data_IF_492990443079
#
_entry.id   IF_492990443079
#
_cell.length_a   1.000
_cell.length_b   1.000
_cell.length_c   1.000
_cell.angle_alpha   90.00
_cell.angle_beta   90.00
_cell.angle_gamma   90.00
#
_symmetry.space_group_name_H-M   'P 1'
#
loop_
_entity.id
_entity.type
_entity.pdbx_description
1 polymer ?
#
# COMPACT_ATOMS: atom_id res chain seq x y z
N UNK A 1 -10.08 -7.47 -1.42
CA UNK A 1 -11.76 -6.48 -1.07
C UNK A 1 -12.48 -7.04 -2.19
N UNK A 2 -13.91 -6.41 -1.78
CA UNK A 2 -15.10 -7.31 -2.62
C UNK A 2 -16.36 -6.19 -2.60
N UNK A 3 -16.63 -5.78 -3.77
CA UNK A 3 -17.60 -4.61 -3.87
C UNK A 3 -18.87 -5.45 -4.60
N UNK A 4 -20.13 -5.06 -3.84
CA UNK A 4 -21.61 -5.96 -4.49
C UNK A 4 -21.71 -5.35 -5.86
N UNK A 5 -21.28 -4.00 -6.67
CA UNK A 5 -21.41 -3.53 -7.28
C UNK A 5 -20.29 -4.06 -8.06
N UNK A 6 -20.32 -3.67 -10.09
CA UNK A 6 -19.52 -4.51 -10.47
C UNK A 6 -18.36 -3.15 -10.79
N UNK A 7 -16.98 -3.92 -10.04
CA UNK A 7 -16.25 -2.85 -9.95
C UNK A 7 -15.43 -1.76 -11.30
N UNK A 8 -15.49 -2.26 -12.25
CA UNK A 8 -15.74 -1.33 -12.99
C UNK A 8 -16.71 -0.32 -13.36
N UNK A 9 -17.45 -0.07 -13.06
CA UNK A 9 -18.78 0.45 -12.70
C UNK A 9 -18.64 1.65 -11.44
N UNK A 10 -17.69 0.82 -10.54
CA UNK A 10 -17.66 1.99 -9.33
C UNK A 10 -16.33 3.01 -9.66
N UNK A 11 -15.25 2.29 -10.47
CA UNK A 11 -14.30 3.08 -11.11
C UNK A 11 -15.08 4.24 -12.53
N UNK A 12 -15.94 3.93 -13.11
CA UNK A 12 -16.66 4.53 -14.28
C UNK A 12 -17.58 6.06 -13.25
N UNK A 13 -17.72 5.30 -12.28
CA UNK A 13 -18.83 6.20 -11.60
C UNK A 13 -17.97 7.44 -11.11
N UNK A 14 -16.77 7.08 -10.39
CA UNK A 14 -15.53 8.35 -9.75
C UNK A 14 -15.09 8.83 -10.90
N UNK A 15 -15.09 8.03 -12.32
CA UNK A 15 -14.20 8.82 -13.34
C UNK A 15 -15.13 10.20 -13.92
N UNK A 16 -16.31 9.42 -14.03
CA UNK A 16 -17.44 10.75 -14.63
C UNK A 16 -17.55 11.46 -13.65
N UNK A 17 -18.19 11.16 -12.41
CA UNK A 17 -17.79 12.86 -11.04
C UNK A 17 -16.76 13.34 -10.70
N UNK A 18 -15.74 12.39 -10.58
CA UNK A 18 -14.67 12.94 -10.52
C UNK A 18 -14.29 13.15 -8.67
N UNK A 19 -15.50 12.43 -8.29
CA UNK A 19 -15.19 11.78 -6.74
C UNK A 19 -14.21 10.59 -6.75
N UNK A 20 -14.10 10.32 -5.59
CA UNK A 20 -13.86 9.01 -5.13
C UNK A 20 -14.68 8.01 -5.38
N UNK A 21 -14.08 6.96 -5.59
CA UNK A 21 -14.49 5.59 -5.70
C UNK A 21 -15.57 5.69 -4.16
N UNK A 22 -16.00 4.56 -4.39
CA UNK A 22 -17.33 4.02 -3.61
C UNK A 22 -16.09 2.79 -2.57
N UNK A 23 -16.22 2.97 -1.23
CA UNK A 23 -15.54 1.98 -0.36
C UNK A 23 -15.73 0.53 -1.04
N UNK A 24 -15.07 -0.13 -0.45
CA UNK A 24 -15.57 -2.03 -0.31
C UNK A 24 -16.50 -1.99 0.67
N UNK A 25 -17.49 -3.04 0.41
CA UNK A 25 -18.36 -3.81 1.03
C UNK A 25 -17.89 -4.92 2.04
N UNK A 26 -16.71 -5.37 1.77
CA UNK A 26 -15.76 -6.20 2.06
C UNK A 26 -14.84 -6.16 2.24
N UNK A 27 -13.71 -6.60 3.04
CA UNK A 27 -12.13 -6.87 3.13
C UNK A 27 -11.75 -8.86 3.10
N UNK A 28 -11.84 -9.53 2.61
CA UNK A 28 -11.44 -10.92 1.98
C UNK A 28 -10.33 -11.87 2.65
N UNK A 29 -10.14 -12.73 3.23
CA UNK A 29 -9.35 -13.71 2.81
C UNK A 29 -9.75 -14.84 1.89
N UNK A 30 -8.82 -14.88 0.86
CA UNK A 30 -8.69 -16.01 -0.05
C UNK A 30 -10.32 -16.10 -0.62
N UNK A 31 -10.56 -14.96 -0.87
CA UNK A 31 -12.02 -14.51 -1.61
C UNK A 31 -13.44 -14.09 -0.59
N UNK A 32 -13.20 -14.95 0.42
CA UNK A 32 -14.47 -14.92 1.36
C UNK A 32 -13.96 -14.05 3.10
N UNK A 33 -15.44 -13.18 2.94
CA UNK A 33 -15.63 -12.11 3.51
C UNK A 33 -15.04 -12.21 5.24
N UNK A 34 -15.60 -14.25 5.48
CA UNK A 34 -16.00 -14.30 7.11
C UNK A 34 -17.08 -14.09 7.88
N UNK A 35 -16.08 -14.76 9.24
CA UNK A 35 -17.55 -14.74 10.43
C UNK A 35 -18.39 -13.43 10.46
N UNK A 36 -17.68 -12.69 10.50
CA UNK A 36 -17.99 -10.97 10.76
C UNK A 36 -19.32 -10.53 9.86
N UNK A 37 -19.29 -10.63 8.74
CA UNK A 37 -20.00 -10.23 7.59
C UNK A 37 -21.40 -11.21 6.93
N UNK A 38 -22.77 -10.77 6.84
CA UNK A 38 -23.93 -11.37 6.94
C UNK A 38 -23.67 -12.20 5.51
N UNK A 39 -24.54 -13.51 5.69
CA UNK A 39 -24.42 -14.38 4.73
C UNK A 39 -22.79 -15.27 4.54
N UNK A 40 -22.02 -14.96 4.78
CA UNK A 40 -19.80 -15.59 5.08
C UNK A 40 -20.02 -16.54 5.86
N UNK A 41 -20.21 -16.65 6.70
CA UNK A 41 -19.85 -17.81 7.47
C UNK A 41 -20.03 -19.02 7.32
N UNK A 42 -20.59 -19.47 6.69
CA UNK A 42 -20.91 -21.30 6.39
C UNK A 42 -19.64 -21.06 5.47
N UNK A 43 -18.93 -20.22 4.50
CA UNK A 43 -17.74 -20.02 3.67
C UNK A 43 -16.24 -19.37 3.97
N UNK A 44 -16.63 -19.10 5.42
CA UNK A 44 -15.25 -18.64 6.02
C UNK A 44 -13.97 -19.61 6.22
N UNK A 45 -12.76 -19.37 5.58
CA UNK A 45 -11.67 -20.12 5.05
C UNK A 45 -11.20 -20.21 6.45
N UNK A 46 -10.62 -21.35 6.64
CA UNK A 46 -10.11 -22.36 7.70
C UNK A 46 -8.71 -22.55 7.07
N UNK A 47 -7.51 -22.41 7.69
CA UNK A 47 -6.11 -22.67 7.46
C UNK A 47 -6.08 -24.22 8.74
N UNK A 48 -5.68 -24.87 8.10
CA UNK A 48 -5.79 -26.10 9.55
C UNK A 48 -4.09 -26.37 9.75
N UNK A 49 -3.69 -26.56 11.11
CA UNK A 49 -2.54 -26.49 11.86
C UNK A 49 -2.22 -27.93 12.90
N UNK A 50 -1.25 -28.32 12.86
CA UNK A 50 -0.63 -29.06 14.00
C UNK A 50 -0.60 -28.92 15.15
N UNK A 51 -0.55 -29.65 16.48
CA UNK A 51 0.22 -28.99 17.55
C UNK A 51 1.51 -29.83 17.38
N UNK A 52 2.32 -28.31 17.31
CA UNK A 52 4.09 -28.50 17.39
C UNK A 52 4.37 -28.02 16.15
N UNK A 53 3.68 -28.33 15.41
CA UNK A 53 4.00 -27.86 13.77
C UNK A 53 4.55 -26.28 13.71
N UNK A 54 5.52 -26.28 12.79
CA UNK A 54 5.33 -24.74 11.99
C UNK A 54 5.54 -24.91 10.30
N UNK A 55 4.01 -24.07 10.27
CA UNK A 55 4.26 -23.47 9.02
C UNK A 55 4.22 -22.38 8.54
N UNK A 56 4.31 -22.46 7.01
CA UNK A 56 4.81 -21.05 6.68
C UNK A 56 3.30 -20.07 5.89
N UNK A 57 2.87 -19.18 6.24
CA UNK A 57 2.00 -18.27 5.35
C UNK A 57 2.94 -17.69 4.95
N UNK A 58 2.25 -17.74 3.58
CA UNK A 58 2.41 -16.48 2.30
C UNK A 58 1.51 -15.48 2.36
N UNK A 59 1.44 -14.21 3.14
CA UNK A 59 0.43 -13.32 3.43
C UNK A 59 0.55 -12.46 2.06
N UNK A 60 -0.43 -12.01 1.53
CA UNK A 60 -0.90 -11.10 -0.02
C UNK A 60 -1.26 -10.27 0.42
N UNK A 61 -1.23 -8.66 0.36
CA UNK A 61 -2.01 -8.26 0.27
C UNK A 61 -2.70 -7.73 -0.96
N UNK A 62 -3.41 -8.11 -1.69
CA UNK A 62 -4.12 -7.89 -2.81
C UNK A 62 -5.45 -6.78 -3.19
N UNK A 63 -5.70 -6.24 -1.98
CA UNK A 63 -6.70 -4.77 -1.86
C UNK A 63 -6.40 -4.35 -3.25
N UNK A 64 -7.17 -3.22 -4.03
CA UNK A 64 -6.58 -2.03 -4.11
C UNK A 64 -6.81 -1.08 -3.32
N UNK A 65 -6.78 -0.69 -2.29
CA UNK A 65 -7.14 0.63 -2.08
C UNK A 65 -6.14 0.48 -0.55
N UNK A 66 -6.41 -0.50 0.12
CA UNK A 66 -6.46 0.36 1.58
C UNK A 66 -4.79 -0.93 1.93
N UNK A 67 -3.71 -0.43 3.00
CA UNK A 67 -3.37 -0.97 3.34
C UNK A 67 -3.53 -2.24 4.35
N UNK A 68 -3.40 -2.72 4.92
CA UNK A 68 -4.16 -3.33 5.79
C UNK A 68 -2.98 -4.25 6.86
N UNK A 69 -3.78 -4.07 8.34
CA UNK A 69 -2.80 -5.25 9.50
C UNK A 69 -3.32 -6.32 9.38
N UNK A 70 -2.59 -7.41 9.71
CA UNK A 70 -3.10 -8.69 10.03
C UNK A 70 -2.44 -9.24 11.33
N UNK A 71 -3.00 -9.78 11.84
CA UNK A 71 -2.96 -10.51 13.38
C UNK A 71 -3.73 -12.44 13.07
N UNK A 72 -3.08 -12.85 14.16
CA UNK A 72 -3.64 -14.23 14.43
C UNK A 72 -3.44 -14.49 15.89
N UNK A 73 -4.51 -15.04 16.79
CA UNK A 73 -4.92 -14.46 17.71
C UNK A 73 -4.43 -15.44 18.49
N UNK A 74 -4.14 -14.93 19.77
CA UNK A 74 -2.78 -15.79 20.39
C UNK A 74 -1.15 -16.38 19.79
N UNK A 75 -0.88 -16.05 18.31
CA UNK A 75 -0.14 -16.88 17.72
C UNK A 75 1.03 -15.33 17.46
N UNK A 76 2.14 -15.75 17.60
CA UNK A 76 3.23 -14.61 17.13
C UNK A 76 3.65 -15.37 15.88
N UNK A 77 3.94 -14.19 14.54
CA UNK A 77 4.47 -14.31 13.88
C UNK A 77 5.67 -14.02 13.32
N UNK A 78 6.77 -15.03 12.89
CA UNK A 78 8.30 -14.62 12.93
C UNK A 78 8.41 -14.49 11.22
N UNK A 79 8.59 -13.61 10.47
CA UNK A 79 8.49 -12.82 9.75
C UNK A 79 10.20 -13.29 9.48
N UNK A 80 10.12 -13.96 7.76
CA UNK A 80 11.67 -14.41 6.89
C UNK A 80 11.36 -13.92 5.55
N UNK A 81 10.58 -13.17 4.96
CA UNK A 81 10.91 -12.48 3.50
C UNK A 81 9.62 -11.85 3.77
N UNK A 82 10.07 -10.88 2.91
CA UNK A 82 9.18 -9.73 1.97
C UNK A 82 9.62 -9.55 0.20
N UNK A 83 8.12 -9.17 -0.49
CA UNK A 83 8.90 -9.04 -1.86
C UNK A 83 9.75 -9.82 -2.17
N UNK A 84 9.23 -11.12 -2.16
CA UNK A 84 9.99 -12.19 -2.46
C UNK A 84 12.06 -12.33 -2.46
N UNK A 85 12.12 -11.59 -0.99
CA UNK A 85 13.67 -11.61 -0.59
C UNK A 85 13.28 -11.81 0.70
N UNK A 86 14.41 -12.99 0.93
CA UNK A 86 14.49 -13.14 2.29
C UNK A 86 14.97 -11.71 3.73
N UNK A 87 14.31 -11.87 4.62
CA UNK A 87 14.54 -11.23 5.73
C UNK A 87 15.09 -11.49 6.69
N UNK A 88 16.25 -10.72 7.59
CA UNK A 88 16.87 -10.95 8.87
C UNK A 88 15.51 -11.66 9.31
N UNK A 89 15.18 -12.23 10.12
CA UNK A 89 13.99 -13.09 10.77
C UNK A 89 13.85 -11.70 12.37
N UNK A 90 12.60 -11.45 12.45
CA UNK A 90 12.29 -11.50 13.49
C UNK A 90 10.45 -11.51 13.99
N UNK A 91 10.16 -11.47 15.10
CA UNK A 91 9.19 -11.83 15.73
C UNK A 91 7.94 -10.57 16.19
N UNK A 92 6.70 -10.91 15.50
CA UNK A 92 5.95 -9.39 15.65
C UNK A 92 4.02 -10.08 15.91
N UNK A 93 3.75 -9.75 16.90
CA UNK A 93 1.90 -9.77 16.88
C UNK A 93 1.38 -9.65 15.53
N UNK A 94 1.90 -8.61 14.68
CA UNK A 94 1.20 -8.26 13.71
C UNK A 94 1.64 -7.72 12.47
N UNK A 95 1.42 -7.77 11.27
CA UNK A 95 1.83 -7.39 9.88
C UNK A 95 1.34 -5.85 9.13
N UNK A 96 1.77 -5.36 8.66
CA UNK A 96 1.36 -4.18 7.57
C UNK A 96 1.76 -4.71 6.55
N UNK A 97 0.77 -4.95 5.51
CA UNK A 97 0.91 -4.80 4.38
C UNK A 97 0.31 -3.84 3.49
N UNK A 98 0.95 -3.25 2.67
CA UNK A 98 0.33 -2.03 1.61
C UNK A 98 -0.49 -2.88 0.25
N UNK A 99 -1.36 -2.75 -0.16
CA UNK A 99 -1.65 -3.07 -1.96
C UNK A 99 0.17 -4.10 -2.29
N UNK A 100 -0.21 -5.00 -3.27
CA UNK A 100 0.60 -5.46 -3.39
C UNK A 100 2.09 -6.06 -3.09
N UNK A 101 2.15 -6.14 -1.82
CA UNK A 101 3.41 -6.27 -0.99
C UNK A 101 3.39 -7.92 -0.66
N UNK A 102 4.03 -8.18 -0.60
CA UNK A 102 4.06 -9.94 0.00
C UNK A 102 5.10 -10.16 1.54
N UNK A 103 4.19 -10.91 2.48
CA UNK A 103 5.31 -11.49 3.72
C UNK A 103 5.04 -12.63 3.73
N UNK A 104 5.98 -13.34 3.86
CA UNK A 104 6.42 -14.73 4.40
C UNK A 104 6.43 -15.07 5.61
N UNK A 105 5.70 -15.88 6.55
CA UNK A 105 5.75 -15.54 7.99
C UNK A 105 5.98 -17.20 8.09
N UNK A 106 6.20 -17.13 9.46
CA UNK A 106 6.18 -18.48 10.42
C UNK A 106 5.41 -18.45 11.50
N UNK A 107 4.30 -19.51 11.54
CA UNK A 107 3.41 -19.63 12.70
C UNK A 107 3.75 -21.02 13.36
N UNK A 108 3.56 -20.62 14.61
CA UNK A 108 3.94 -22.41 15.31
C UNK A 108 2.70 -23.03 15.74
N UNK A 109 2.34 -24.10 15.88
CA UNK A 109 0.88 -24.47 16.80
C UNK A 109 1.44 -24.34 18.09
N UNK A 110 1.84 -23.79 18.36
CA UNK A 110 2.44 -23.79 19.71
C UNK A 110 0.90 -23.21 21.15
N UNK A 111 0.04 -23.19 21.13
CA UNK A 111 -1.30 -22.77 21.11
C UNK A 111 -2.07 -24.22 21.69
N UNK A 112 -2.66 -24.60 22.60
CA UNK A 112 -4.11 -24.82 23.08
C UNK A 112 -4.60 -25.14 21.92
N UNK A 113 -5.58 -26.82 21.57
CA UNK A 113 -5.88 -27.31 20.45
C UNK A 113 -7.39 -26.73 20.38
N UNK A 114 -7.15 -25.32 19.47
CA UNK A 114 -8.61 -24.41 19.76
C UNK A 114 -8.85 -23.92 18.35
N UNK A 115 -9.70 -22.91 18.03
CA UNK A 115 -9.61 -22.17 16.98
C UNK A 115 -9.80 -20.62 17.41
N UNK A 116 -8.56 -20.28 16.20
CA UNK A 116 -8.26 -19.25 16.17
C UNK A 116 -8.83 -17.88 15.71
N UNK A 117 -8.95 -16.96 15.65
CA UNK A 117 -8.96 -15.80 14.38
C UNK A 117 -8.21 -15.57 13.37
N UNK A 118 -7.45 -15.56 12.62
CA UNK A 118 -7.06 -14.63 11.56
C UNK A 118 -7.64 -12.92 11.41
N UNK A 119 -7.06 -12.44 11.88
CA UNK A 119 -8.35 -11.29 11.21
C UNK A 119 -7.08 -9.62 10.58
N UNK A 120 -7.42 -9.22 9.59
CA UNK A 120 -7.31 -7.84 8.80
C UNK A 120 -8.39 -7.04 8.64
N UNK A 121 -7.98 -5.66 9.26
CA UNK A 121 -8.62 -4.17 8.99
C UNK A 121 -7.53 -3.62 8.09
N UNK A 122 -8.26 -2.06 7.83
CA UNK A 122 -7.44 -1.64 7.05
C UNK A 122 -6.68 -0.55 8.34
N UNK A 123 -5.46 -0.17 7.57
CA UNK A 123 -4.61 1.29 8.26
C UNK A 123 -4.93 2.54 7.23
N UNK A 124 -5.47 3.45 7.85
CA UNK A 124 -6.30 4.35 7.10
C UNK A 124 -5.12 6.02 7.49
N UNK A 125 -3.97 6.31 6.89
CA UNK A 125 -3.77 7.84 7.44
C UNK A 125 -4.42 9.14 7.18
N UNK A 126 -4.98 9.05 6.12
CA UNK A 126 -5.91 10.03 5.41
C UNK A 126 -6.56 10.60 6.08
N UNK A 127 -6.86 11.71 6.47
CA UNK A 127 -7.82 12.26 7.75
C UNK A 127 -9.34 12.90 7.01
N UNK A 128 -10.26 12.34 7.39
CA UNK A 128 -11.75 12.70 6.81
C UNK A 128 -11.38 11.71 5.72
N UNK A 129 -11.35 10.87 4.75
CA UNK A 129 -11.24 10.15 4.28
C UNK A 129 -12.15 8.70 4.10
N UNK A 130 -13.54 8.39 3.52
CA UNK A 130 -14.16 7.59 3.82
C UNK A 130 -13.15 5.74 3.32
N UNK A 131 -13.58 4.84 3.98
CA UNK A 131 -12.86 3.43 3.95
C UNK A 131 -13.74 2.53 4.88
N UNK A 132 -13.62 1.69 4.02
CA UNK A 132 -14.03 0.16 4.60
C UNK A 132 -13.43 0.41 5.75
N UNK A 133 -14.04 0.62 7.16
CA UNK A 133 -14.01 0.10 8.39
C UNK A 133 -14.41 -0.96 9.04
N UNK A 134 -14.68 -2.29 7.89
CA UNK A 134 -15.14 -3.25 8.50
C UNK A 134 -13.73 -4.46 8.76
N UNK A 135 -13.66 -5.70 9.15
CA UNK A 135 -12.83 -6.75 9.35
C UNK A 135 -13.46 -8.02 9.21
N UNK A 136 -12.29 -8.38 8.45
CA UNK A 136 -12.55 -9.94 7.85
C UNK A 136 -11.54 -10.88 8.85
N UNK A 137 -12.05 -11.79 8.51
CA UNK A 137 -11.86 -12.88 9.48
C UNK A 137 -11.74 -14.38 8.46
N UNK A 138 -10.48 -14.79 9.07
CA UNK A 138 -10.75 -16.49 9.06
C UNK A 138 -10.12 -17.67 9.77
N UNK A 139 -9.75 -18.76 9.79
CA UNK A 139 -9.57 -19.76 11.18
C UNK A 139 -8.62 -20.99 11.24
N UNK A 140 -7.96 -20.19 12.02
CA UNK A 140 -6.53 -20.76 12.13
C UNK A 140 -6.85 -22.23 13.13
N UNK A 141 -7.25 -23.50 12.63
CA UNK A 141 -7.78 -24.60 13.32
C UNK A 141 -7.11 -25.49 13.88
N UNK A 142 -6.72 -26.25 14.96
CA UNK A 142 -5.70 -27.16 15.11
C UNK A 142 -6.60 -28.60 15.05
N UNK A 143 -5.33 -29.31 14.17
CA UNK A 143 -6.39 -30.40 13.79
C UNK A 143 -6.95 -30.95 14.65
N UNK A 144 -6.05 -31.30 16.28
CA UNK A 144 -6.61 -32.23 17.21
C UNK A 144 -7.19 -31.59 18.39
N UNK A 145 -7.94 -30.65 17.93
CA UNK A 145 -9.19 -29.94 18.56
C UNK A 145 -10.76 -30.60 18.67
N UNK A 146 -10.81 -30.94 19.38
CA UNK A 146 -12.16 -31.63 19.94
C UNK A 146 -13.75 -31.41 19.44
N UNK A 147 -13.26 -29.94 18.37
CA UNK A 147 -14.41 -29.62 17.63
C UNK A 147 -14.00 -29.58 16.14
N UNK A 148 -13.45 -30.19 15.51
CA UNK A 148 -13.00 -30.52 14.47
C UNK A 148 -14.34 -31.64 13.70
N UNK A 149 -14.85 -31.79 14.84
CA UNK A 149 -16.05 -33.12 13.89
C UNK A 149 -17.62 -32.20 14.51
N UNK A 150 -17.90 -31.71 12.95
CA UNK A 150 -19.34 -31.48 12.91
C UNK A 150 -20.32 -31.10 13.37
N UNK A 151 -20.02 -30.63 15.16
CA UNK A 151 -21.70 -30.91 15.81
C UNK A 151 -20.76 -29.73 17.35
N UNK A 152 -19.81 -28.75 16.92
CA UNK A 152 -19.27 -27.56 18.29
C UNK A 152 -20.46 -26.62 18.08
N UNK A 153 -20.55 -26.65 19.13
CA UNK A 153 -22.01 -25.31 19.16
C UNK A 153 -20.97 -24.43 19.96
N UNK A 154 -19.89 -24.55 20.49
CA UNK A 154 -19.38 -23.76 22.20
C UNK A 154 -18.11 -22.98 21.67
N UNK A 155 -17.13 -23.46 20.49
CA UNK A 155 -16.02 -22.68 20.11
C UNK A 155 -15.84 -21.87 19.68
N UNK A 156 -16.25 -21.00 19.34
CA UNK A 156 -16.14 -19.01 18.59
C UNK A 156 -14.67 -19.16 18.95
N UNK A 157 -14.22 -18.67 17.82
CA UNK A 157 -12.45 -18.71 17.69
C UNK A 157 -12.45 -17.23 18.48
N UNK A 158 -11.35 -17.54 19.30
CA UNK A 158 -10.41 -16.13 19.91
C UNK A 158 -10.53 -14.58 18.81
N UNK A 159 -11.10 -13.82 18.97
CA UNK A 159 -10.45 -12.57 18.06
C UNK A 159 -9.45 -12.30 18.58
N UNK A 160 -8.40 -11.56 17.92
CA UNK A 160 -7.26 -10.99 17.73
C UNK A 160 -7.30 -9.77 18.29
N UNK A 161 -6.46 -8.89 19.58
CA UNK A 161 -6.16 -7.70 19.23
C UNK A 161 -5.86 -6.90 17.74
N UNK A 162 -6.33 -5.88 17.26
CA UNK A 162 -6.17 -5.14 16.10
C UNK A 162 -5.32 -3.86 16.68
N UNK A 163 -4.03 -3.28 16.12
CA UNK A 163 -4.13 -1.92 15.82
C UNK A 163 -4.57 -0.88 15.25
N UNK A 164 -5.20 0.19 15.98
CA UNK A 164 -6.74 1.18 15.96
C UNK A 164 -5.87 1.44 14.10
N UNK A 165 -6.90 1.92 13.18
CA UNK A 165 -6.97 1.77 11.96
C UNK A 165 -5.74 2.91 11.60
N UNK A 166 -5.82 4.00 12.65
CA UNK A 166 -4.85 5.17 12.20
C UNK A 166 -3.89 4.77 12.94
N UNK A 167 -3.29 4.03 14.16
CA UNK A 167 -1.97 3.48 14.25
C UNK A 167 -0.98 3.65 13.54
N UNK A 168 -0.45 4.72 13.00
CA UNK A 168 0.96 5.20 12.12
C UNK A 168 2.14 4.63 13.50
N UNK A 169 2.09 4.89 14.07
CA UNK A 169 2.96 4.27 15.45
C UNK A 169 3.90 2.88 15.22
N UNK A 170 2.34 1.99 14.98
CA UNK A 170 3.02 0.31 14.65
C UNK A 170 3.11 0.15 13.04
N UNK A 171 2.77 0.78 12.39
CA UNK A 171 3.09 0.63 11.05
C UNK A 171 5.04 1.23 11.07
N UNK A 172 5.01 2.43 11.30
CA UNK A 172 6.34 2.70 11.70
C UNK A 172 7.20 1.44 11.54
N UNK A 173 6.51 0.77 13.17
CA UNK A 173 7.46 0.09 13.59
C UNK A 173 7.77 -1.47 12.92
N UNK A 174 6.77 -1.65 12.45
CA UNK A 174 6.83 -2.58 11.47
C UNK A 174 8.01 -2.74 10.32
N UNK A 175 7.19 -1.66 9.49
CA UNK A 175 8.19 -1.03 8.15
C UNK A 175 9.83 -1.09 8.47
N UNK A 176 9.80 -0.17 10.09
CA UNK A 176 11.56 -0.26 10.57
C UNK A 176 11.98 -1.50 10.50
N UNK A 177 11.24 -2.30 11.14
CA UNK A 177 12.04 -3.98 11.23
C UNK A 177 12.44 -4.57 9.99
N UNK A 178 12.49 -4.26 8.88
CA UNK A 178 12.73 -5.07 7.45
C UNK A 178 14.23 -4.34 7.70
N UNK A 179 14.89 -5.59 7.44
CA UNK A 179 16.57 -5.92 7.55
C UNK A 179 16.90 -6.94 6.03
N UNK A 180 18.19 -6.76 5.08
CA UNK A 180 18.48 -8.28 5.08
C UNK A 180 19.07 -8.99 5.62
N UNK A 181 19.47 -10.16 5.11
CA UNK A 181 19.92 -11.39 5.56
C UNK A 181 21.37 -10.73 5.86
N UNK A 182 21.92 -10.34 5.05
CA UNK A 182 23.62 -10.35 5.03
C UNK A 182 24.08 -8.54 4.21
N UNK A 183 25.12 -8.12 4.19
CA UNK A 183 25.20 -6.91 3.66
C UNK A 183 24.86 -6.61 2.32
N UNK A 184 24.69 -6.00 1.76
CA UNK A 184 23.92 -5.14 0.35
C UNK A 184 25.04 -4.67 -0.09
N UNK A 185 25.45 -4.62 -1.25
CA UNK A 185 26.09 -3.10 -1.74
C UNK A 185 25.01 -2.62 -2.66
N UNK A 186 25.01 -0.90 -1.57
CA UNK A 186 24.23 -0.27 -1.56
C UNK A 186 25.46 1.15 -2.62
N UNK A 187 24.57 1.41 -3.93
CA UNK A 187 25.64 2.48 -4.01
C UNK A 187 25.90 3.56 -3.49
N UNK A 188 27.01 3.88 -3.35
CA UNK A 188 27.06 5.53 -2.70
C UNK A 188 27.34 6.44 -3.39
N UNK A 189 28.17 6.32 -4.55
CA UNK A 189 28.26 7.58 -5.69
C UNK A 189 27.38 7.35 -6.22
N UNK A 190 26.23 8.15 -6.63
CA UNK A 190 24.99 8.14 -7.45
C UNK A 190 25.15 9.61 -8.36
N UNK A 191 24.77 8.15 -9.58
CA UNK A 191 24.99 8.96 -11.08
C UNK A 191 23.51 10.48 -10.87
N UNK A 192 22.17 9.68 -10.39
CA UNK A 192 21.09 10.61 -10.35
C UNK A 192 20.48 11.12 -9.33
N UNK A 193 20.54 11.77 -8.64
CA UNK A 193 19.42 12.16 -7.67
C UNK A 193 18.06 12.54 -8.19
N UNK A 194 17.31 12.11 -7.74
CA UNK A 194 15.76 12.52 -8.26
C UNK A 194 14.81 12.42 -6.77
N UNK A 195 14.15 13.79 -7.03
CA UNK A 195 13.00 14.06 -5.68
C UNK A 195 11.70 14.24 -6.54
N UNK A 196 10.65 13.31 -6.33
CA UNK A 196 9.41 13.79 -6.36
C UNK A 196 8.99 13.61 -4.98
N UNK A 197 7.73 14.59 -5.57
CA UNK A 197 6.62 15.02 -4.17
C UNK A 197 5.59 14.07 -5.12
N UNK A 198 4.40 13.29 -4.13
CA UNK A 198 3.54 12.82 -4.64
C UNK A 198 2.52 12.83 -3.39
N UNK A 199 1.07 12.92 -4.09
CA UNK A 199 0.13 13.54 -3.27
C UNK A 199 -1.29 13.08 -4.59
N UNK A 200 -2.27 13.70 -3.79
CA UNK A 200 -3.79 13.86 -4.50
C UNK A 200 -3.18 15.63 -4.83
N UNK A 201 -4.44 15.96 -5.61
CA UNK A 201 -4.75 16.85 -6.29
C UNK A 201 -5.88 17.45 -6.47
N UNK A 202 -6.48 18.23 -7.06
CA UNK A 202 -7.94 18.87 -7.64
C UNK A 202 -7.68 19.42 -8.67
N UNK A 203 -8.68 19.09 -9.51
CA UNK A 203 -8.92 20.15 -10.88
C UNK A 203 -10.40 20.53 -11.06
N UNK A 204 -10.12 21.67 -11.41
CA UNK A 204 -11.40 22.61 -11.52
C UNK A 204 -12.49 21.24 -12.66
N UNK A 205 -13.63 21.11 -12.23
CA UNK A 205 -14.77 20.94 -12.81
C UNK A 205 -14.76 21.56 -14.55
N UNK A 206 -14.87 20.72 -15.47
CA UNK A 206 -15.22 21.40 -16.66
C UNK A 206 -16.41 22.15 -16.99
N UNK A 207 -15.92 23.23 -17.64
CA UNK A 207 -16.86 24.24 -17.81
C UNK A 207 -18.35 24.14 -18.31
N UNK A 208 -18.17 22.66 -19.04
CA UNK A 208 -19.55 21.79 -19.89
C UNK A 208 -20.70 21.31 -18.63
N UNK A 209 -19.73 20.85 -17.32
CA UNK A 209 -20.32 20.29 -16.54
C UNK A 209 -21.43 21.46 -15.55
N UNK A 210 -22.23 20.98 -15.10
CA UNK A 210 -22.98 21.56 -14.00
C UNK A 210 -21.86 21.50 -12.16
N UNK A 211 -21.89 21.94 -11.76
CA UNK A 211 -20.74 22.05 -10.49
C UNK A 211 -21.48 21.67 -9.54
N UNK A 212 -22.43 21.94 -9.25
CA UNK A 212 -23.42 21.54 -7.94
C UNK A 212 -23.72 19.96 -8.16
N UNK A 213 -23.64 19.65 -9.61
CA UNK A 213 -24.68 18.17 -9.62
C UNK A 213 -23.92 17.18 -9.87
N UNK A 214 -22.39 17.54 -10.94
CA UNK A 214 -21.48 16.83 -12.06
C UNK A 214 -20.28 16.30 -11.46
N UNK A 215 -19.98 17.24 -10.29
CA UNK A 215 -18.80 17.16 -9.99
C UNK A 215 -18.69 16.85 -8.63
N UNK A 216 -18.25 15.64 -7.50
CA UNK A 216 -18.22 15.31 -6.22
C UNK A 216 -17.38 15.11 -5.85
N UNK A 217 -15.54 15.92 -5.89
CA UNK A 217 -14.52 16.18 -5.54
C UNK A 217 -15.00 17.08 -4.65
N UNK A 218 -14.20 17.78 -3.60
CA UNK A 218 -14.36 18.95 -2.20
C UNK A 218 -14.21 20.34 -3.13
N UNK A 219 -15.60 21.13 -2.66
CA UNK A 219 -15.99 22.06 -3.42
C UNK A 219 -16.39 21.95 -5.03
N UNK A 220 -16.37 20.90 -5.22
CA UNK A 220 -17.24 21.42 -6.73
C UNK A 220 -16.61 20.99 -7.25
N UNK A 221 -14.51 20.37 -7.40
CA UNK A 221 -13.68 20.13 -7.86
C UNK A 221 -14.16 18.45 -8.63
N UNK A 222 -12.06 18.15 -8.93
CA UNK A 222 -12.51 16.66 -9.27
C UNK A 222 -11.07 16.08 -8.66
N UNK A 223 -11.05 14.90 -8.55
CA UNK A 223 -9.54 14.58 -7.64
C UNK A 223 -8.43 14.14 -8.92
N UNK A 224 -7.76 14.23 -8.47
CA UNK A 224 -6.31 14.03 -9.37
C UNK A 224 -5.28 13.70 -8.49
N UNK A 225 -4.63 13.12 -8.96
CA UNK A 225 -3.09 12.66 -8.13
C UNK A 225 -1.61 13.16 -9.63
N UNK A 226 -0.74 13.21 -8.58
CA UNK A 226 0.34 13.61 -9.16
C UNK A 226 1.94 13.53 -8.60
N UNK A 227 2.93 13.13 -9.41
CA UNK A 227 4.23 13.02 -9.04
C UNK A 227 5.41 13.98 -9.90
N UNK A 228 5.20 15.08 -9.08
CA UNK A 228 6.08 16.36 -9.17
C UNK A 228 5.28 17.44 -9.91
N UNK A 229 4.26 17.32 -9.29
CA UNK A 229 2.89 18.31 -10.36
C UNK A 229 2.87 17.63 -11.72
N UNK A 230 3.06 16.87 -11.61
CA UNK A 230 2.41 16.24 -13.49
C UNK A 230 1.59 14.62 -12.87
N UNK A 231 0.28 15.11 -13.64
CA UNK A 231 -0.85 14.53 -13.53
C UNK A 231 -0.94 13.25 -14.82
N UNK A 232 -0.38 11.89 -14.31
CA UNK A 232 0.27 10.97 -15.75
C UNK A 232 -1.45 11.02 -16.64
N UNK A 233 -1.09 10.90 -17.78
CA UNK A 233 -1.96 10.87 -18.54
C UNK A 233 -1.90 9.38 -20.03
N UNK A 234 -2.44 8.45 -19.07
CA UNK A 234 -2.67 6.88 -20.11
C UNK A 234 -2.67 7.50 -22.14
N UNK A 235 -1.18 7.16 -22.77
CA UNK A 235 -1.96 6.99 -24.07
C UNK A 235 -3.04 6.02 -24.36
N UNK A 236 -3.60 6.79 -25.20
CA UNK A 236 -4.91 5.82 -25.99
C UNK A 236 -4.74 5.15 -27.33
N UNK A 237 -3.94 5.59 -27.98
CA UNK A 237 -3.83 4.72 -29.23
C UNK A 237 -2.47 4.34 -29.64
N UNK A 238 -1.64 4.16 -28.94
CA UNK A 238 -0.15 3.67 -28.67
C UNK A 238 0.71 3.42 -27.11
N UNK A 239 1.04 2.12 -26.77
CA UNK A 239 1.63 1.82 -25.33
C UNK A 239 3.23 2.79 -25.25
N UNK A 240 4.05 3.21 -24.03
CA UNK A 240 4.93 3.40 -24.24
C UNK A 240 6.02 3.37 -24.72
N UNK A 241 5.90 1.90 -24.74
CA UNK A 241 6.95 1.06 -25.35
C UNK A 241 7.42 0.63 -26.89
N UNK A 242 5.87 0.64 -27.56
CA UNK A 242 5.59 0.79 -28.90
C UNK A 242 6.29 1.69 -29.34
N UNK A 243 5.22 3.31 -28.87
CA UNK A 243 5.70 4.48 -29.51
C UNK A 243 7.21 4.14 -29.34
N UNK A 244 7.89 4.22 -28.15
CA UNK A 244 9.14 4.36 -27.82
C UNK A 244 10.27 3.64 -28.95
N UNK A 245 10.03 2.17 -29.39
CA UNK A 245 10.58 1.23 -30.38
C UNK A 245 10.37 1.81 -31.36
N UNK A 246 8.99 2.23 -32.29
CA UNK A 246 9.13 2.66 -33.41
C UNK A 246 9.15 4.16 -34.13
N UNK A 247 9.68 5.02 -33.14
CA UNK A 247 9.58 6.09 -32.75
C UNK A 247 8.56 7.37 -32.97
N UNK A 248 7.12 6.85 -32.62
CA UNK A 248 5.97 7.75 -33.00
C UNK A 248 6.01 8.83 -32.29
N UNK A 249 6.02 9.73 -32.70
CA UNK A 249 5.81 11.29 -32.23
C UNK A 249 4.64 11.38 -31.72
N UNK A 250 4.50 12.54 -31.02
CA UNK A 250 3.22 12.65 -29.57
C UNK A 250 2.79 11.61 -28.64
N UNK A 251 3.28 10.44 -28.48
CA UNK A 251 2.51 10.11 -27.49
C UNK A 251 3.39 10.51 -26.25
N UNK A 252 4.77 10.72 -26.10
CA UNK A 252 4.97 11.29 -24.39
C UNK A 252 6.26 11.80 -24.52
N UNK A 253 6.62 13.02 -23.63
CA UNK A 253 7.90 13.39 -23.64
C UNK A 253 9.05 13.37 -22.67
N UNK A 254 10.02 12.83 -22.93
CA UNK A 254 11.23 12.62 -21.94
C UNK A 254 11.51 13.94 -21.13
N UNK A 255 10.56 15.06 -20.76
CA UNK A 255 11.07 15.87 -20.00
C UNK A 255 10.56 15.55 -18.59
N UNK A 256 9.98 14.67 -17.95
CA UNK A 256 9.68 14.80 -16.64
C UNK A 256 10.37 15.11 -15.89
N UNK A 257 10.58 15.78 -14.75
CA UNK A 257 10.83 16.89 -13.97
C UNK A 257 11.60 16.13 -13.00
N UNK A 258 13.04 16.10 -12.69
CA UNK A 258 14.04 15.59 -11.52
C UNK A 258 13.39 15.60 -9.89
N UNK A 259 13.18 17.31 -9.90
CA UNK A 259 12.85 17.49 -8.77
C UNK A 259 11.31 18.62 -8.66
N UNK A 260 10.79 18.88 -7.84
CA UNK A 260 9.49 19.18 -8.43
C UNK A 260 9.73 20.47 -8.54
N UNK A 261 8.81 21.10 -9.46
CA UNK A 261 8.77 22.31 -10.27
C UNK A 261 8.67 24.01 -8.70
N UNK A 262 8.35 23.53 -7.77
CA UNK A 262 8.36 24.56 -7.07
C UNK A 262 8.85 23.95 -5.66
N UNK A 263 9.25 24.79 -4.94
CA UNK A 263 9.68 24.16 -3.42
C UNK A 263 8.44 24.91 -2.23
N UNK A 264 7.98 24.01 -1.69
CA UNK A 264 7.07 24.57 -0.23
C UNK A 264 7.30 23.67 1.05
N UNK A 265 6.68 24.17 1.60
CA UNK A 265 6.71 23.37 3.28
C UNK A 265 5.57 21.81 2.54
N UNK A 266 5.78 20.88 2.14
CA UNK A 266 5.51 19.73 1.80
C UNK A 266 4.37 19.31 2.85
N UNK A 267 4.91 19.31 3.77
CA UNK A 267 4.08 18.32 5.02
C UNK A 267 3.44 19.33 6.07
N UNK A 268 3.86 20.88 5.90
CA UNK A 268 3.05 21.96 6.75
C UNK A 268 1.17 22.22 5.98
N UNK A 269 1.28 23.77 5.77
CA UNK A 269 -0.01 23.91 5.33
C UNK A 269 0.34 24.89 4.02
N UNK A 270 -0.19 23.53 3.23
CA UNK A 270 -0.34 23.76 1.78
C UNK A 270 -1.19 24.72 1.14
N UNK A 271 -0.49 26.02 0.58
CA UNK A 271 -1.57 26.86 -0.38
C UNK A 271 -2.45 25.93 -1.78
N UNK A 272 -3.83 26.15 -1.47
CA UNK A 272 -4.36 26.08 -2.44
C UNK A 272 -4.73 26.48 -4.07
N UNK A 273 -2.97 27.48 -4.37
CA UNK A 273 -2.89 27.39 -5.55
C UNK A 273 -2.03 26.38 -6.08
N UNK A 274 -1.76 25.42 -5.10
CA UNK A 274 -0.59 24.05 -5.56
C UNK A 274 -1.35 23.23 -5.83
N UNK A 275 -2.63 22.91 -5.74
CA UNK A 275 -3.48 21.87 -5.77
C UNK A 275 -4.22 21.01 -7.05
N UNK A 276 -3.34 21.86 -8.17
CA UNK A 276 -3.89 21.77 -9.61
C UNK A 276 -2.83 20.77 -10.05
N UNK A 277 -2.45 19.94 -10.63
CA UNK A 277 -1.27 19.40 -11.15
C UNK A 277 -1.63 19.63 -12.77
N UNK A 278 -0.40 19.65 -13.48
CA UNK A 278 -0.72 19.36 -14.65
C UNK A 278 -0.47 18.12 -15.41
N UNK A 279 -1.51 18.15 -16.20
CA UNK A 279 -1.96 16.66 -17.08
C UNK A 279 -0.93 16.52 -18.25
N UNK A 280 -0.24 15.41 -18.34
CA UNK A 280 0.93 15.13 -19.28
C UNK A 280 1.32 13.57 -19.59
N UNK A 281 1.70 13.06 -20.54
CA UNK A 281 2.21 11.60 -20.43
C UNK A 281 3.91 12.10 -20.48
N UNK A 282 4.58 12.04 -19.54
CA UNK A 282 6.18 12.37 -19.19
C UNK A 282 6.92 11.28 -18.55
N UNK A 283 7.61 11.08 -19.08
CA UNK A 283 8.98 10.12 -18.60
C UNK A 283 10.43 10.91 -18.14
N UNK A 284 11.06 9.94 -17.02
CA UNK A 284 12.20 10.23 -16.97
C UNK A 284 13.46 9.53 -17.68
N UNK A 285 14.33 10.31 -18.89
CA UNK A 285 15.05 8.71 -19.28
C UNK A 285 16.12 8.86 -18.25
N UNK A 286 16.85 7.40 -18.32
CA UNK A 286 18.14 6.91 -17.41
C UNK A 286 18.94 6.57 -18.61
N UNK A 287 20.24 6.81 -18.51
CA UNK A 287 21.37 6.48 -19.08
C UNK A 287 21.20 4.60 -18.48
N UNK A 288 21.37 3.54 -19.49
CA UNK A 288 21.78 2.16 -18.74
C UNK A 288 23.14 2.06 -17.76
N UNK A 289 22.57 1.60 -17.05
CA UNK A 289 23.95 1.81 -15.74
C UNK A 289 24.30 2.24 -14.54
N UNK A 290 22.96 3.61 -14.89
CA UNK A 290 23.28 4.58 -14.08
C UNK A 290 22.74 4.20 -12.58
N UNK A 291 23.27 4.38 -11.06
CA UNK A 291 22.89 4.43 -10.24
C UNK A 291 22.42 5.63 -9.74
N UNK A 292 20.80 5.46 -8.85
CA UNK A 292 19.56 6.26 -8.93
C UNK A 292 19.16 6.34 -7.63
N UNK A 293 19.57 7.28 -6.62
CA UNK A 293 18.96 7.80 -5.40
C UNK A 293 17.58 8.29 -5.86
N UNK A 294 16.96 7.98 -5.08
CA UNK A 294 15.44 8.49 -4.99
C UNK A 294 14.45 8.68 -3.63
N UNK A 295 14.37 10.15 -3.69
CA UNK A 295 13.14 10.85 -2.45
C UNK A 295 11.86 10.67 -2.88
N UNK A 296 11.41 10.11 -2.34
CA UNK A 296 9.99 10.22 -2.38
C UNK A 296 9.02 10.87 -1.32
N UNK A 297 8.64 11.94 -1.29
CA UNK A 297 7.99 13.04 -0.77
C UNK A 297 6.60 13.15 -0.49
N UNK A 298 5.77 12.76 0.11
CA UNK A 298 4.44 13.15 0.04
C UNK A 298 4.42 14.50 0.81
N UNK A 299 2.94 14.99 0.44
CA UNK A 299 2.39 16.45 0.73
C UNK A 299 0.89 16.40 1.10
N UNK A 300 1.27 17.24 2.61
CA UNK A 300 -0.28 17.29 2.80
C UNK A 300 -1.73 18.06 1.80
N UNK A 301 -0.89 18.30 0.41
CA UNK A 301 -2.15 18.56 -0.60
C UNK A 301 -3.27 17.56 -0.73
N UNK A 302 -4.54 18.32 -0.44
CA UNK A 302 -5.78 17.72 0.16
C UNK A 302 -5.45 17.08 1.49
N UNK A 303 -4.45 15.98 1.59
CA UNK A 303 -4.23 15.35 3.28
C UNK A 303 -3.20 14.43 3.22
N UNK A 304 -2.46 14.87 3.98
CA UNK A 304 -1.15 13.49 3.91
C UNK A 304 -1.60 11.99 4.03
N UNK A 305 -0.83 11.10 3.08
CA UNK A 305 -1.63 9.62 2.85
C UNK A 305 -0.21 9.00 2.68
N UNK A 306 -0.63 7.84 3.30
CA UNK A 306 0.60 7.00 3.09
C UNK A 306 0.25 6.16 1.97
N UNK A 307 1.25 6.20 1.18
CA UNK A 307 0.88 5.62 -0.53
C UNK A 307 2.66 4.76 -0.87
N UNK A 308 1.92 3.67 -1.14
CA UNK A 308 2.40 2.48 -1.45
C UNK A 308 2.78 2.74 -3.12
N UNK A 309 4.35 2.71 -2.91
CA UNK A 309 4.79 3.66 -4.41
C UNK A 309 5.60 2.38 -4.60
N UNK A 310 5.14 1.80 -6.21
CA UNK A 310 5.92 0.50 -6.73
C UNK A 310 6.29 0.64 -8.19
N UNK A 311 7.95 0.44 -8.20
CA UNK A 311 8.43 0.22 -9.55
C UNK A 311 8.67 -1.03 -10.53
N UNK A 312 8.34 -1.14 -11.73
CA UNK A 312 8.16 -2.18 -12.46
C UNK A 312 9.78 -2.45 -12.55
N UNK A 313 10.09 -3.66 -13.12
CA UNK A 313 11.12 -3.82 -13.99
C UNK A 313 12.64 -3.98 -12.94
N UNK A 314 12.46 -3.49 -11.63
CA UNK A 314 13.69 -3.56 -10.57
C UNK A 314 13.27 -3.33 -9.10
N UNK A 315 14.06 -4.16 -8.32
CA UNK A 315 14.10 -3.64 -6.94
C UNK A 315 15.11 -2.75 -6.65
N UNK A 316 14.66 -2.26 -5.29
CA UNK A 316 15.44 -1.25 -4.81
C UNK A 316 15.49 -1.07 -3.57
N UNK A 317 17.04 -0.84 -2.57
CA UNK A 317 17.13 -0.69 -1.47
C UNK A 317 16.36 0.53 -0.98
N UNK A 318 15.60 0.04 0.03
CA UNK A 318 14.99 1.41 1.40
C UNK A 318 16.03 1.86 2.21
N UNK A 319 16.61 2.66 1.92
CA UNK A 319 17.81 3.07 2.66
C UNK A 319 17.48 3.86 4.02
N UNK A 320 16.48 4.74 3.82
CA UNK A 320 15.73 5.54 4.65
C UNK A 320 13.90 5.65 4.75
N UNK A 321 13.52 6.22 5.72
CA UNK A 321 12.11 6.43 5.98
C UNK A 321 11.97 7.16 7.24
N UNK A 322 11.69 8.17 7.37
CA UNK A 322 11.21 9.53 7.94
C UNK A 322 9.73 10.11 7.46
N UNK A 323 8.97 11.17 8.76
CA UNK A 323 8.13 11.90 8.47
C UNK A 323 8.96 13.27 8.10
N UNK A 324 8.00 14.22 7.53
CA UNK A 324 8.23 15.68 7.37
C UNK A 324 8.84 15.89 6.09
N UNK A 325 9.65 17.35 5.67
CA UNK A 325 10.06 17.18 4.75
C UNK A 325 11.50 16.80 4.60
N UNK A 326 12.04 16.30 3.87
CA UNK A 326 13.12 15.46 3.67
C UNK A 326 14.47 16.65 3.56
N UNK A 327 15.75 16.51 4.32
CA UNK A 327 16.24 17.25 4.48
C UNK A 327 17.83 16.71 4.07
N UNK A 328 18.29 17.13 2.82
CA UNK A 328 19.85 16.57 2.02
C UNK A 328 21.03 16.88 3.33
N UNK A 329 20.70 17.54 4.10
CA UNK A 329 22.14 18.09 5.32
C UNK A 329 21.74 16.61 6.27
N UNK A 330 20.69 16.36 6.98
CA UNK A 330 20.45 15.71 8.24
C UNK A 330 20.12 14.21 7.73
N UNK A 331 19.39 14.08 7.11
CA UNK A 331 18.35 13.00 7.07
C UNK A 331 19.48 11.57 6.52
N UNK A 332 20.66 12.14 5.73
CA UNK A 332 21.45 10.93 4.94
C UNK A 332 22.18 10.22 6.53
N UNK A 333 22.30 11.07 7.47
CA UNK A 333 23.02 10.27 8.56
C UNK A 333 22.01 9.22 9.45
N UNK A 334 20.74 9.00 8.75
CA UNK A 334 19.96 8.07 8.99
C UNK A 334 19.63 7.01 8.04
N UNK A 335 20.55 7.06 6.84
CA UNK A 335 20.36 5.64 5.95
C UNK A 335 20.78 4.38 6.47
N UNK A 336 20.49 3.40 6.14
CA UNK A 336 20.84 2.21 6.18
C UNK A 336 21.52 1.86 4.57
N UNK A 337 22.96 1.98 5.09
CA UNK A 337 23.80 1.24 3.74
C UNK A 337 24.27 0.23 4.10
N UNK A 338 24.25 -0.31 4.87
CA UNK A 338 24.72 -2.25 5.57
C UNK A 338 23.58 -2.99 5.15
N UNK A 339 22.58 -2.98 5.56
CA UNK A 339 21.67 -4.04 5.52
C UNK A 339 20.17 -3.91 4.61
N UNK A 340 19.99 -2.83 4.05
CA UNK A 340 18.41 -2.47 3.85
C UNK A 340 18.49 -3.51 2.83
N UNK A 341 16.64 -3.67 2.84
CA UNK A 341 15.77 -4.59 2.19
C UNK A 341 15.65 -4.02 0.77
N UNK A 342 15.74 -4.62 -0.28
CA UNK A 342 15.45 -5.00 -1.66
C UNK A 342 14.38 -5.25 -1.49
N UNK A 343 13.42 -4.02 -2.19
CA UNK A 343 12.10 -4.31 -2.28
C UNK A 343 11.36 -3.90 -3.94
N UNK A 344 10.39 -4.57 -3.97
CA UNK A 344 9.62 -4.03 -5.28
C UNK A 344 8.85 -3.04 -5.04
N UNK A 345 8.62 -2.51 -3.99
CA UNK A 345 7.53 -1.51 -3.16
C UNK A 345 8.03 -1.01 -2.15
N UNK A 346 7.64 0.16 -1.36
CA UNK A 346 7.80 1.08 -0.39
C UNK A 346 6.41 1.49 -0.22
N UNK A 347 6.55 2.08 1.33
CA UNK A 347 4.91 2.53 1.55
C UNK A 347 5.53 4.29 2.26
N UNK A 348 5.50 4.99 1.63
CA UNK A 348 5.73 6.33 1.70
C UNK A 348 4.62 6.97 2.63
N UNK A 349 5.07 7.13 3.91
CA UNK A 349 4.44 7.51 4.99
C UNK A 349 4.47 8.83 5.42
#
# INVERSE_FOLDING_TARGET
EWWNANPIDVVREATRTGGAPNSSDAYTFNGQPGDLYNCSSQDTVIVPIDSGETSLLRVVNSALNQPLFFTVANHQLTVVGADASYVKPFTTSVLMLGPGQTTDVLISGDQSPSRYYMAARAYQSAQNAPFDNTTTTAILEYKSSTCAAKNCSSNKPLMPPLPAYNDTATVTTFTKSFRSTGKNFVPTDIDENLFFTIGLGLNPCPPNFNKSSQCQGPNGTRFTASMNNVSFVLPSNFSLLQAHHQRIQGVFTTDFPANPPRKFDYTGNVSRSLFSPVAGTKLYRLKYGSRVQIVLQDTSIVTPENHPIHLHGYDFYIIAQGFGNYNPRTDPSNFNLVDPLSETRLQCL
#
